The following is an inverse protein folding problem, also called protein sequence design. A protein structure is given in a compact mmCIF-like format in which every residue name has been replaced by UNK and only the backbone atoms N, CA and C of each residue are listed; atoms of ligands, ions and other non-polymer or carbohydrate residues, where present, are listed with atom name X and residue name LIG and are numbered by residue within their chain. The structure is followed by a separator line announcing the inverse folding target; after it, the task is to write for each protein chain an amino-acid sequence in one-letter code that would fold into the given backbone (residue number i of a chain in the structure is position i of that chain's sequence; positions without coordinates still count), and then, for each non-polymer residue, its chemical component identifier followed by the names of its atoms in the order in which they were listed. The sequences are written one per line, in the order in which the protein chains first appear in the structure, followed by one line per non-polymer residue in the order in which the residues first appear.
data_IF_698912059434
#
_entry.id   IF_698912059434
#
_cell.length_a   1.000
_cell.length_b   1.000
_cell.length_c   1.000
_cell.angle_alpha   90.00
_cell.angle_beta   90.00
_cell.angle_gamma   90.00
#
_symmetry.space_group_name_H-M   'P 1'
#
loop_
_entity.id
_entity.type
_entity.pdbx_description
1 polymer ?
#
# COMPACT_ATOMS: atom_id res chain seq x y z
N UNK A 1 -8.02 4.25 -4.17
CA UNK A 1 -7.41 3.78 -5.12
C UNK A 1 -5.94 2.61 -4.21
N UNK A 2 -5.40 2.73 -3.43
CA UNK A 2 -4.31 2.18 -2.70
C UNK A 2 -5.08 1.11 -1.94
N UNK A 3 -6.24 0.82 -1.69
CA UNK A 3 -6.29 0.25 -0.99
C UNK A 3 -6.92 -1.30 -1.62
N UNK A 4 -7.24 -1.02 -3.13
CA UNK A 4 -7.51 -2.23 -4.10
C UNK A 4 -6.09 -2.21 -4.63
N UNK A 5 -5.50 -1.59 -4.52
CA UNK A 5 -3.72 -2.51 -4.81
C UNK A 5 -3.63 -3.44 -4.11
N UNK A 6 -3.65 -2.62 -2.53
CA UNK A 6 -3.07 -3.48 -1.42
C UNK A 6 -3.54 -4.75 -0.78
N UNK A 7 -5.23 -5.12 -1.36
CA UNK A 7 -5.81 -6.43 -1.70
C UNK A 7 -5.47 -7.50 -2.64
N UNK A 8 -5.19 -6.69 -3.63
CA UNK A 8 -4.83 -7.76 -5.02
C UNK A 8 -3.28 -7.89 -4.67
N UNK A 9 -2.03 -7.12 -3.68
CA UNK A 9 -0.61 -7.36 -3.33
C UNK A 9 -0.98 -8.94 -2.01
N UNK A 10 -1.98 -8.63 -1.02
CA UNK A 10 -2.45 -9.65 0.12
C UNK A 10 -2.53 -10.85 -0.77
N UNK A 11 -3.86 -10.79 -1.54
CA UNK A 11 -3.94 -11.88 -2.13
C UNK A 11 -2.76 -12.99 -2.86
N UNK A 12 -2.36 -12.00 -3.52
CA UNK A 12 -0.97 -12.56 -4.45
C UNK A 12 0.01 -13.25 -3.11
N UNK A 13 0.29 -12.78 -1.95
CA UNK A 13 1.15 -13.14 -1.25
C UNK A 13 0.52 -14.12 0.01
N UNK A 14 -0.99 -14.75 -0.31
CA UNK A 14 -1.84 -15.27 0.30
C UNK A 14 -1.73 -15.12 1.71
N UNK A 15 -2.05 -13.67 2.30
CA UNK A 15 -1.91 -13.11 3.66
C UNK A 15 -3.14 -12.43 4.00
N UNK A 16 -3.94 -12.27 4.81
CA UNK A 16 -5.46 -11.67 5.16
C UNK A 16 -4.74 -10.34 5.98
N UNK A 17 -6.10 -9.07 5.86
CA UNK A 17 -6.20 -8.01 7.33
C UNK A 17 -5.33 -8.05 8.56
N UNK A 18 -5.89 -9.61 8.66
CA UNK A 18 -4.93 -9.69 10.53
C UNK A 18 -3.42 -10.02 9.60
N UNK A 19 -3.17 -10.72 9.20
CA UNK A 19 -1.49 -10.48 9.08
C UNK A 19 -1.02 -8.70 8.56
N UNK A 20 -1.86 -8.17 7.87
CA UNK A 20 -1.31 -6.83 7.32
C UNK A 20 -1.39 -5.88 8.87
N UNK A 21 -2.44 -5.82 9.81
CA UNK A 21 -2.44 -5.35 10.66
C UNK A 21 -1.70 -5.72 11.76
N UNK A 22 -0.86 -6.73 11.37
CA UNK A 22 0.80 -7.33 12.42
C UNK A 22 1.61 -6.74 11.83
N UNK A 23 1.76 -5.85 10.63
CA UNK A 23 2.88 -5.38 9.94
C UNK A 23 2.93 -4.21 10.53
N UNK A 24 0.98 -3.81 10.33
CA UNK A 24 1.46 -1.91 10.62
C UNK A 24 1.21 -1.75 12.64
N UNK A 25 1.18 -2.71 13.14
CA UNK A 25 1.19 -2.56 14.42
C UNK A 25 -0.13 -1.98 15.14
N UNK A 26 -1.34 -2.15 14.39
CA UNK A 26 -2.54 -2.32 14.84
C UNK A 26 -3.87 -3.19 14.80
N UNK A 27 -4.84 -3.11 14.93
CA UNK A 27 -5.96 -4.27 14.83
C UNK A 27 -6.81 -4.17 13.48
N UNK A 28 -7.03 -5.04 13.46
CA UNK A 28 -7.99 -5.83 12.44
C UNK A 28 -8.88 -4.74 11.84
N UNK A 29 -9.75 -4.15 12.55
CA UNK A 29 -11.09 -3.28 12.29
C UNK A 29 -9.62 -1.90 11.90
N UNK A 30 -9.30 -1.82 12.69
CA UNK A 30 -8.01 -0.42 11.87
C UNK A 30 -7.85 -0.60 10.10
N UNK A 31 -7.66 -1.92 10.26
CA UNK A 31 -6.93 -2.00 8.56
C UNK A 31 -8.65 -1.92 7.85
N UNK A 32 -9.42 -2.45 8.16
CA UNK A 32 -10.86 -2.33 7.92
C UNK A 32 -11.19 -0.63 7.72
N UNK A 33 -11.32 -0.04 7.97
CA UNK A 33 -11.32 1.53 7.72
C UNK A 33 -10.63 1.95 7.00
N UNK A 34 -8.99 1.60 7.40
CA UNK A 34 -7.97 2.94 6.42
C UNK A 34 -8.85 1.89 4.70
N UNK A 35 -8.92 1.02 4.97
CA UNK A 35 -9.53 0.12 3.70
C UNK A 35 -10.88 1.41 2.59
N UNK A 36 -11.72 1.02 4.10
CA UNK A 36 -12.95 1.78 3.47
C UNK A 36 -12.49 3.09 3.62
N UNK A 37 -12.03 3.88 3.86
CA UNK A 37 -11.43 5.23 3.61
C UNK A 37 -10.72 5.60 2.28
N UNK A 38 -9.97 5.04 2.35
CA UNK A 38 -8.34 4.46 1.18
C UNK A 38 -7.53 5.51 1.34
N UNK A 39 -7.16 5.98 2.45
CA UNK A 39 -6.48 6.83 2.94
C UNK A 39 -5.45 6.06 3.63
N UNK A 40 -4.40 5.94 2.92
CA UNK A 40 -2.72 5.45 3.49
C UNK A 40 -1.67 6.68 3.18
N UNK A 41 -0.68 7.01 3.98
CA UNK A 41 0.42 7.42 4.63
C UNK A 41 1.48 7.00 3.84
N UNK A 42 2.22 7.42 3.20
CA UNK A 42 3.69 6.94 2.64
C UNK A 42 4.05 5.71 3.68
N UNK A 43 4.68 6.26 4.90
CA UNK A 43 5.09 5.41 5.86
C UNK A 43 3.99 3.56 6.07
N UNK A 44 2.86 4.05 5.84
CA UNK A 44 2.19 2.63 5.77
C UNK A 44 2.20 2.26 4.63
N UNK A 45 2.46 2.46 3.62
CA UNK A 45 2.89 1.93 2.39
C UNK A 45 4.34 1.30 2.30
N UNK A 46 5.43 2.04 2.86
CA UNK A 46 6.65 1.55 2.83
C UNK A 46 6.43 0.40 3.43
N UNK A 47 5.67 0.32 4.56
CA UNK A 47 6.28 -1.02 5.58
C UNK A 47 5.43 -2.29 4.48
N UNK A 48 3.85 -1.54 4.52
CA UNK A 48 3.52 -2.79 3.77
C UNK A 48 4.27 -3.42 2.75
N UNK A 49 4.86 -2.61 1.83
CA UNK A 49 6.06 -2.91 0.88
C UNK A 49 6.80 -3.63 0.96
N UNK A 50 7.61 -3.36 1.78
CA UNK A 50 8.63 -3.67 2.65
C UNK A 50 8.40 -5.39 3.07
N UNK A 51 7.32 -5.09 3.78
CA UNK A 51 6.75 -6.71 4.44
C UNK A 51 6.31 -7.66 3.20
N UNK A 52 5.98 -7.09 2.20
CA UNK A 52 5.94 -7.72 1.05
C UNK A 52 6.74 -8.44 0.19
N UNK A 53 7.74 -7.83 0.58
CA UNK A 53 8.65 -7.60 -0.90
C UNK A 53 7.77 -7.11 -1.92
N UNK A 54 7.91 -6.13 -1.92
CA UNK A 54 7.67 -5.49 -3.33
C UNK A 54 8.35 -3.51 -3.03
N UNK A 55 8.67 -3.07 -4.14
CA UNK A 55 9.13 -1.79 -4.03
C UNK A 55 7.69 -0.63 -4.50
N UNK A 56 7.68 0.08 -3.37
CA UNK A 56 6.85 1.38 -3.59
C UNK A 56 7.17 2.50 -4.63
N UNK A 57 6.04 1.69 -5.64
CA UNK A 57 6.65 3.52 -7.11
C UNK A 57 5.75 4.66 -6.82
N UNK A 58 5.96 5.33 -6.86
CA UNK A 58 5.53 6.44 -6.52
C UNK A 58 6.17 7.72 -7.26
N UNK A 59 5.66 8.32 -8.66
CA UNK A 59 6.47 9.53 -9.00
C UNK A 59 5.20 10.35 -9.71
N UNK A 60 5.82 11.33 -10.35
CA UNK A 60 5.30 11.83 -11.39
C UNK A 60 5.95 12.02 -13.00
N UNK A 61 4.98 12.21 -14.04
CA UNK A 61 5.43 11.87 -15.44
C UNK A 61 4.89 13.26 -15.96
N UNK A 62 5.62 13.91 -16.46
CA UNK A 62 5.49 15.04 -17.00
C UNK A 62 4.58 14.78 -18.67
N UNK A 63 3.59 15.71 -18.66
CA UNK A 63 2.78 15.88 -19.48
C UNK A 63 3.42 15.85 -21.20
N UNK A 64 3.84 16.78 -21.27
CA UNK A 64 4.94 17.35 -22.23
C UNK A 64 5.61 16.78 -22.82
N UNK A 65 6.85 16.37 -21.97
CA UNK A 65 8.15 15.71 -21.71
C UNK A 65 7.62 14.30 -22.21
N UNK A 66 6.79 13.77 -21.40
CA UNK A 66 6.96 12.28 -21.29
C UNK A 66 8.00 11.46 -20.24
N UNK A 67 8.57 12.37 -19.33
CA UNK A 67 9.52 12.10 -18.16
C UNK A 67 8.78 11.81 -17.02
N UNK A 68 9.50 10.42 -16.14
CA UNK A 68 9.11 10.41 -15.30
C UNK A 68 10.30 10.65 -14.30
N UNK A 69 9.72 11.02 -12.96
CA UNK A 69 10.67 11.46 -12.15
C UNK A 69 10.03 10.47 -10.39
N UNK A 70 10.49 9.47 -9.62
CA UNK A 70 10.06 9.21 -8.41
C UNK A 70 11.30 9.00 -7.21
N UNK A 71 10.54 8.84 -6.18
CA UNK A 71 11.47 9.09 -5.00
C UNK A 71 12.47 7.88 -5.17
#
# INVERSE_FOLDING_TARGET
MMSKVIKLVLIKRDMTAKDLAKILGCSSQNVYALMKKDSWSEDQLRKIGDSLNCDLEIGFRLRDTNEYFSS
#
